data_IF_581012000681
#
_entry.id   IF_581012000681
#
_cell.length_a   1.000
_cell.length_b   1.000
_cell.length_c   1.000
_cell.angle_alpha   90.00
_cell.angle_beta   90.00
_cell.angle_gamma   90.00
#
_symmetry.space_group_name_H-M   'P 1'
#
loop_
_entity.id
_entity.type
_entity.pdbx_description
1 polymer ?
#
# COMPACT_ATOMS: atom_id res chain seq x y z
N UNK A 1 15.33 11.33 -35.59
CA UNK A 1 15.47 9.87 -34.26
C UNK A 1 14.33 11.04 -32.74
N UNK A 2 13.03 10.32 -32.77
CA UNK A 2 12.02 11.23 -31.92
C UNK A 2 11.93 10.60 -30.54
N UNK A 3 12.56 11.89 -29.92
CA UNK A 3 11.97 11.72 -28.47
C UNK A 3 10.72 11.72 -28.09
N UNK A 4 10.48 10.00 -27.37
CA UNK A 4 9.11 9.26 -27.02
C UNK A 4 8.51 10.06 -25.82
N UNK A 5 7.48 10.80 -26.19
CA UNK A 5 7.18 11.61 -24.84
C UNK A 5 6.46 10.86 -23.69
N UNK A 6 6.73 10.44 -23.44
CA UNK A 6 6.35 10.03 -21.65
C UNK A 6 4.94 10.65 -21.44
N UNK A 7 4.44 9.56 -21.36
CA UNK A 7 2.87 9.55 -21.18
C UNK A 7 2.66 10.06 -20.03
N UNK A 8 2.09 11.21 -19.96
CA UNK A 8 1.63 12.14 -18.84
C UNK A 8 0.13 11.88 -18.60
N UNK A 9 -0.06 10.91 -17.77
CA UNK A 9 -1.25 10.29 -17.80
C UNK A 9 -2.81 11.38 -17.58
N UNK A 10 -3.36 11.16 -17.76
CA UNK A 10 -4.75 11.81 -17.98
C UNK A 10 -5.09 12.24 -16.70
N UNK A 11 -4.81 13.36 -15.59
CA UNK A 11 -5.27 13.74 -15.09
C UNK A 11 -7.09 14.05 -14.32
N UNK A 12 -7.61 13.63 -15.66
CA UNK A 12 -9.61 13.25 -15.47
C UNK A 12 -9.37 11.84 -14.80
N UNK A 13 -8.36 10.48 -15.33
CA UNK A 13 -8.19 9.40 -14.92
C UNK A 13 -7.79 9.64 -13.50
N UNK A 14 -6.55 10.25 -13.46
CA UNK A 14 -6.15 10.60 -11.50
C UNK A 14 -7.15 11.43 -10.99
N UNK A 15 -7.75 11.91 -11.17
CA UNK A 15 -9.32 12.07 -9.91
C UNK A 15 -10.03 11.60 -9.78
N UNK A 16 -10.83 10.60 -11.31
CA UNK A 16 -11.41 9.45 -10.81
C UNK A 16 -10.87 8.27 -9.70
N UNK A 17 -9.71 8.31 -9.99
CA UNK A 17 -9.22 7.03 -9.26
C UNK A 17 -9.07 7.54 -7.65
N UNK A 18 -8.65 8.90 -7.40
CA UNK A 18 -8.92 9.37 -5.75
C UNK A 18 -10.01 9.26 -5.32
N UNK A 19 -11.12 9.64 -6.62
CA UNK A 19 -12.74 9.96 -6.17
C UNK A 19 -13.17 8.69 -5.65
N UNK A 20 -12.63 7.33 -6.48
CA UNK A 20 -12.89 5.93 -6.24
C UNK A 20 -12.30 5.54 -4.58
N UNK A 21 -10.82 5.67 -4.56
CA UNK A 21 -10.27 5.19 -3.24
C UNK A 21 -10.82 5.74 -1.95
N UNK A 22 -11.29 7.25 -2.18
CA UNK A 22 -11.88 8.10 -1.41
C UNK A 22 -13.78 7.13 -1.02
N UNK A 23 -13.90 6.58 -1.95
CA UNK A 23 -15.57 5.74 -1.27
C UNK A 23 -15.29 4.27 -1.03
N UNK A 24 -14.00 4.03 -0.76
CA UNK A 24 -13.48 2.48 -0.47
C UNK A 24 -13.48 1.33 -1.65
N UNK A 25 -13.46 2.43 -2.76
CA UNK A 25 -13.65 1.07 -3.89
C UNK A 25 -11.81 1.16 -4.37
N UNK A 26 -11.57 0.05 -4.73
CA UNK A 26 -10.14 -0.67 -5.71
C UNK A 26 -10.17 -0.29 -6.86
N UNK A 27 -8.79 -0.09 -7.38
CA UNK A 27 -8.47 1.05 -8.61
C UNK A 27 -7.38 0.02 -8.93
N UNK A 28 -7.25 -0.03 -9.75
CA UNK A 28 -6.06 -0.29 -10.89
C UNK A 28 -5.24 0.22 -11.68
N UNK A 29 -3.77 -0.03 -11.09
CA UNK A 29 -2.97 0.98 -12.13
C UNK A 29 -1.99 0.69 -12.96
N UNK A 30 -2.36 1.14 -14.07
CA UNK A 30 -1.41 0.44 -15.08
C UNK A 30 -0.41 0.61 -15.59
N UNK A 31 0.63 0.46 -15.50
CA UNK A 31 1.99 1.11 -16.10
C UNK A 31 3.00 -0.21 -17.05
N UNK A 32 3.70 0.29 -17.45
CA UNK A 32 4.71 -0.31 -18.83
C UNK A 32 4.68 -1.88 -18.52
N UNK A 33 5.35 -2.13 -16.76
CA UNK A 33 4.99 -3.61 -17.02
C UNK A 33 3.73 -4.55 -15.90
N UNK A 34 3.20 -3.89 -15.86
CA UNK A 34 1.95 -4.54 -15.86
C UNK A 34 0.72 -3.85 -15.05
N UNK A 35 -0.23 -4.32 -14.32
CA UNK A 35 -0.96 -3.58 -13.42
C UNK A 35 -1.21 -4.02 -12.01
N UNK A 36 -0.93 -2.73 -10.79
CA UNK A 36 -1.61 -3.43 -9.83
C UNK A 36 -2.73 -2.90 -9.65
N UNK A 37 -3.77 -3.51 -8.72
CA UNK A 37 -4.43 -3.47 -8.17
C UNK A 37 -4.22 -2.53 -6.37
N UNK A 38 -5.04 -1.76 -5.91
CA UNK A 38 -4.70 -0.92 -4.81
C UNK A 38 -6.30 -0.42 -4.09
N UNK A 39 -6.36 -0.53 -2.91
CA UNK A 39 -7.19 -0.25 -1.78
C UNK A 39 -6.63 0.24 -1.00
N UNK A 40 -7.38 1.27 -1.07
CA UNK A 40 -7.11 2.50 0.50
C UNK A 40 -7.85 2.12 1.70
N UNK A 41 -6.93 1.48 2.71
CA UNK A 41 -6.94 0.90 3.72
C UNK A 41 -7.96 1.78 4.55
N UNK A 42 -7.58 3.37 4.62
CA UNK A 42 -8.43 3.85 5.54
C UNK A 42 -10.35 4.66 5.32
N UNK A 43 -10.20 3.68 3.85
CA UNK A 43 -11.66 3.47 3.80
C UNK A 43 -12.11 2.09 3.33
N UNK A 44 -11.62 1.13 3.80
CA UNK A 44 -11.70 0.06 3.34
C UNK A 44 -12.78 -0.53 4.67
N UNK A 45 -13.74 -1.54 4.57
CA UNK A 45 -14.49 -1.89 5.59
C UNK A 45 -13.94 -3.55 5.32
N UNK A 46 -14.57 -4.72 6.31
CA UNK A 46 -14.19 -5.76 6.27
C UNK A 46 -14.61 -6.58 4.92
N UNK A 47 -15.98 -6.26 4.40
CA UNK A 47 -16.36 -6.87 3.29
C UNK A 47 -15.28 -6.28 2.29
N UNK A 48 -14.73 -5.12 1.93
CA UNK A 48 -14.41 -4.83 1.00
C UNK A 48 -12.78 -5.23 1.06
N UNK A 49 -12.37 -5.37 2.32
CA UNK A 49 -10.90 -5.95 2.48
C UNK A 49 -11.12 -7.18 2.03
N UNK A 50 -11.89 -7.88 2.05
CA UNK A 50 -12.17 -9.45 2.11
C UNK A 50 -12.09 -10.14 0.69
N UNK A 51 -13.11 -9.19 0.39
CA UNK A 51 -12.93 -9.15 -1.49
C UNK A 51 -11.99 -9.15 -2.45
N UNK A 52 -11.30 -7.78 -1.96
CA UNK A 52 -10.02 -7.48 -2.81
C UNK A 52 -8.49 -8.49 -2.12
N UNK A 53 -8.87 -9.16 -1.12
CA UNK A 53 -8.27 -10.22 -0.94
C UNK A 53 -8.74 -11.70 -1.64
N UNK A 54 -7.63 -11.89 -2.96
CA UNK A 54 -7.99 -13.01 -3.80
C UNK A 54 -7.64 -14.58 -2.70
N UNK A 55 -7.10 -15.11 -3.48
CA UNK A 55 -6.76 -16.89 -2.96
C UNK A 55 -5.97 -16.23 -1.58
N UNK A 56 -5.07 -15.03 -1.19
CA UNK A 56 -4.34 -14.74 -0.12
C UNK A 56 -4.38 -13.12 0.41
N UNK A 57 -4.12 -13.32 1.57
CA UNK A 57 -3.62 -11.69 1.84
C UNK A 57 -2.89 -10.60 0.61
N UNK A 58 -3.42 -9.73 0.44
CA UNK A 58 -2.60 -8.58 -0.12
C UNK A 58 -1.81 -7.98 0.41
N UNK A 59 -0.39 -7.69 0.16
CA UNK A 59 0.73 -6.85 0.74
C UNK A 59 -0.04 -5.21 1.21
N UNK A 60 0.64 -5.11 2.30
CA UNK A 60 0.42 -3.65 3.03
C UNK A 60 1.35 -2.66 2.16
N UNK A 61 1.16 -1.54 1.30
CA UNK A 61 2.13 -0.96 0.73
C UNK A 61 2.21 0.89 1.78
N UNK A 62 2.97 0.45 2.30
CA UNK A 62 3.45 1.81 3.40
C UNK A 62 4.59 3.20 2.72
N UNK A 63 4.48 4.08 2.93
CA UNK A 63 5.20 5.28 2.54
C UNK A 63 6.62 5.18 3.25
N UNK A 64 8.05 5.89 3.00
CA UNK A 64 9.19 5.64 3.40
C UNK A 64 8.83 5.97 5.06
N UNK A 65 8.73 6.98 5.08
CA UNK A 65 8.20 7.68 6.94
C UNK A 65 7.56 6.93 7.58
N UNK A 66 6.32 6.52 7.23
CA UNK A 66 5.74 5.30 7.54
C UNK A 66 6.22 4.22 8.23
N UNK A 67 7.10 3.45 7.31
CA UNK A 67 8.01 2.68 7.59
C UNK A 67 9.32 2.94 8.49
N UNK A 68 9.43 3.64 8.67
CA UNK A 68 10.34 4.37 9.55
C UNK A 68 9.83 4.38 11.05
N UNK A 69 9.02 5.24 11.40
CA UNK A 69 7.78 5.18 12.62
C UNK A 69 7.98 4.15 13.38
N UNK A 70 7.64 2.65 11.95
CA UNK A 70 7.51 1.53 12.29
C UNK A 70 8.67 0.74 12.55
N UNK A 71 9.74 1.47 12.54
CA UNK A 71 10.90 0.73 12.47
C UNK A 71 11.01 -0.76 11.49
N UNK A 72 10.61 -0.84 10.56
CA UNK A 72 10.78 -1.51 9.32
C UNK A 72 11.81 -1.38 8.57
N UNK A 73 12.37 -0.36 8.20
CA UNK A 73 13.88 0.07 7.47
C UNK A 73 15.11 -0.68 8.11
N UNK A 74 15.03 -1.77 9.40
CA UNK A 74 16.32 -2.15 9.49
C UNK A 74 16.05 -3.28 9.16
N UNK A 75 15.32 -3.94 7.88
CA UNK A 75 15.37 -5.21 6.97
C UNK A 75 15.69 -4.59 5.78
N UNK A 76 16.52 -5.43 5.18
CA UNK A 76 17.00 -5.62 4.20
C UNK A 76 16.14 -4.57 2.91
N UNK A 77 15.03 -5.45 2.34
CA UNK A 77 13.82 -5.34 1.87
C UNK A 77 13.42 -3.82 1.95
N UNK A 78 13.28 -3.04 3.10
CA UNK A 78 12.72 -1.68 3.50
C UNK A 78 14.35 -0.55 3.53
N UNK A 79 15.70 -0.84 3.17
CA UNK A 79 16.41 0.10 3.59
C UNK A 79 16.80 0.73 2.43
N UNK A 80 15.77 1.01 1.87
CA UNK A 80 16.43 1.96 0.32
C UNK A 80 15.68 3.17 0.80
N UNK A 81 16.26 4.49 1.28
CA UNK A 81 16.12 5.22 1.70
C UNK A 81 14.76 6.36 0.71
N UNK A 82 13.53 6.80 1.09
CA UNK A 82 12.51 7.49 0.74
C UNK A 82 11.72 6.41 -0.63
N UNK A 83 11.74 5.29 -0.57
CA UNK A 83 11.14 4.46 -0.95
C UNK A 83 9.88 3.46 -0.41
N UNK A 84 8.77 4.02 -0.97
CA UNK A 84 7.42 3.09 -0.26
C UNK A 84 8.32 1.68 0.18
N UNK A 85 7.71 0.88 0.96
CA UNK A 85 7.86 -0.22 1.70
C UNK A 85 6.50 -1.50 1.71
N UNK A 86 7.16 -2.05 1.28
CA UNK A 86 5.73 -3.60 0.98
C UNK A 86 6.34 -4.26 1.88
N UNK A 87 5.11 -4.80 2.64
CA UNK A 87 5.33 -5.36 4.16
C UNK A 87 4.17 -6.65 3.47
N UNK A 88 4.47 -7.72 4.10
CA UNK A 88 3.69 -9.07 3.97
C UNK A 88 2.46 -9.22 5.03
N UNK A 89 1.29 -9.45 4.97
CA UNK A 89 0.18 -9.38 5.17
C UNK A 89 0.08 -10.43 5.45
N UNK A 90 0.28 -11.11 7.31
CA UNK A 90 -0.34 -11.80 7.67
C UNK A 90 -1.28 -12.33 8.03
N UNK A 91 -2.18 -13.48 7.97
CA UNK A 91 -3.66 -14.01 8.07
C UNK A 91 -4.38 -13.67 9.35
N UNK A 92 -3.79 -13.47 10.59
CA UNK A 92 -4.38 -12.40 11.59
C UNK A 92 -3.84 -10.55 11.67
N UNK A 93 -3.94 -10.21 10.69
CA UNK A 93 -3.88 -8.88 10.13
C UNK A 93 -4.95 -8.68 9.88
N UNK A 94 -6.75 -8.59 11.11
CA UNK A 94 -7.45 -8.40 10.52
C UNK A 94 -7.70 -6.59 9.56
N UNK A 95 -8.77 -6.04 9.25
CA UNK A 95 -8.49 -4.97 8.96
C UNK A 95 -8.25 -3.41 9.54
N UNK A 96 -8.60 -3.68 11.54
CA UNK A 96 -8.00 -2.86 12.31
C UNK A 96 -6.92 -2.76 12.82
N UNK A 97 -5.78 -4.29 12.58
CA UNK A 97 -5.03 -4.23 12.13
C UNK A 97 -3.90 -3.32 11.10
N UNK A 98 -4.30 -3.35 10.16
CA UNK A 98 -4.02 -2.91 8.82
C UNK A 98 -4.16 -1.52 8.45
N UNK A 99 -5.03 -1.25 9.49
CA UNK A 99 -5.60 0.89 9.49
C UNK A 99 -4.58 0.96 10.40
N UNK A 100 -4.23 0.20 11.88
CA UNK A 100 -3.29 0.52 12.59
C UNK A 100 -1.92 0.77 12.27
N UNK A 101 -1.45 -0.24 11.16
CA UNK A 101 0.02 -0.42 10.37
C UNK A 101 -0.12 1.14 9.55
N UNK A 102 -1.40 1.84 8.93
CA UNK A 102 -1.19 3.08 8.14
C UNK A 102 -1.43 4.19 8.76
N UNK A 103 -2.11 4.28 9.79
CA UNK A 103 -2.55 5.52 10.74
C UNK A 103 -1.87 6.07 11.91
N UNK A 104 -0.84 6.84 11.91
CA UNK A 104 -0.29 7.02 13.07
C UNK A 104 -0.98 7.62 14.63
N UNK A 105 -2.24 7.68 14.28
CA UNK A 105 -3.14 8.44 15.22
C UNK A 105 -3.60 6.81 16.23
N UNK A 106 -3.13 5.79 15.65
CA UNK A 106 -3.10 4.35 16.24
C UNK A 106 -1.67 3.77 17.39
N UNK A 107 -0.80 4.61 16.90
CA UNK A 107 0.65 4.38 17.04
C UNK A 107 0.20 3.98 19.07
N UNK A 108 0.18 4.67 19.56
CA UNK A 108 -0.14 4.66 21.33
C UNK A 108 -1.15 3.61 21.63
N UNK A 109 -2.22 3.64 20.98
CA UNK A 109 -2.96 2.29 21.25
C UNK A 109 -3.02 1.16 20.75
N UNK A 110 -2.03 0.71 20.06
CA UNK A 110 -1.63 -0.50 19.69
C UNK A 110 -0.23 -0.62 19.83
N UNK A 111 0.14 -1.00 20.79
CA UNK A 111 1.66 -0.99 21.72
C UNK A 111 2.13 -2.62 20.67
N UNK A 112 2.78 -2.72 20.15
CA UNK A 112 3.80 -3.93 19.35
C UNK A 112 2.88 -4.51 18.50
N UNK A 113 2.41 -3.57 17.34
CA UNK A 113 2.13 -3.88 15.80
C UNK A 113 2.53 -4.83 15.18
N UNK A 114 3.55 -5.53 15.54
CA UNK A 114 4.64 -6.34 14.54
C UNK A 114 4.80 -7.79 15.39
N UNK A 115 5.26 -8.71 14.82
CA UNK A 115 6.64 -8.10 13.73
C UNK A 115 5.92 -8.14 12.47
N UNK A 116 6.65 -6.92 11.42
CA UNK A 116 6.36 -6.73 9.93
C UNK A 116 7.68 -7.41 9.32
N UNK A 117 7.28 -8.02 8.34
CA UNK A 117 8.09 -8.95 7.64
C UNK A 117 8.27 -7.89 6.03
N UNK A 118 9.08 -6.90 5.84
CA UNK A 118 8.99 -6.07 4.19
C UNK A 118 9.31 -7.54 3.79
N UNK A 119 9.09 -6.68 2.29
CA UNK A 119 9.07 -8.22 1.29
C UNK A 119 9.68 -7.57 -0.52
N UNK A 120 10.72 -8.00 -1.04
CA UNK A 120 11.21 -7.12 -2.00
C UNK A 120 9.90 -6.43 -2.83
N UNK A 121 10.05 -5.58 -3.07
CA UNK A 121 9.11 -4.52 -4.68
C UNK A 121 10.27 -4.62 -5.78
N UNK A 122 9.95 -4.77 -6.70
CA UNK A 122 10.20 -4.77 -7.75
C UNK A 122 10.61 -3.34 -7.87
N UNK A 123 11.44 -3.20 -8.34
CA UNK A 123 12.04 -1.88 -9.10
C UNK A 123 10.95 -1.11 -9.78
N UNK A 124 10.47 -0.01 -9.64
CA UNK A 124 9.24 1.12 -9.55
C UNK A 124 9.30 0.85 -11.27
#
# INVERSE_FOLDING_TARGET
MSEGGGARGDGRQAARAVDALRRGWPVALLGARGAVEVLAVETATSETLAEFDAASPADILLSAGRAETLKIVNQREAATPEKPVRVRRENWHDLNAVIAMADPAFDLKAPLKGPFRAVPLDEP
#
